data_IF_531097108045
#
_entry.id   IF_531097108045
#
_cell.length_a   1.000
_cell.length_b   1.000
_cell.length_c   1.000
_cell.angle_alpha   90.00
_cell.angle_beta   90.00
_cell.angle_gamma   90.00
#
_symmetry.space_group_name_H-M   'P 1'
#
loop_
_entity.id
_entity.type
_entity.pdbx_description
1 polymer ?
#
# COMPACT_ATOMS: atom_id res chain seq x y z
N UNK A 1 8.20 -12.88 -7.80
CA UNK A 1 8.41 -12.26 -6.86
C UNK A 1 9.75 -11.09 -7.09
N UNK A 2 10.32 -9.87 -7.04
CA UNK A 2 11.32 -9.14 -6.81
C UNK A 2 12.45 -9.90 -5.71
N UNK A 3 13.63 -9.70 -6.04
CA UNK A 3 14.56 -9.94 -5.79
C UNK A 3 14.58 -8.91 -4.17
N UNK A 4 14.88 -9.36 -2.81
CA UNK A 4 14.73 -8.41 -1.77
C UNK A 4 15.64 -7.25 -1.78
N UNK A 5 17.09 -8.20 -2.83
CA UNK A 5 18.22 -6.84 -2.25
C UNK A 5 18.03 -6.03 -3.07
N UNK A 6 17.47 -6.42 -4.30
CA UNK A 6 17.13 -5.20 -5.14
C UNK A 6 16.30 -4.00 -4.78
N UNK A 7 14.94 -4.84 -3.69
CA UNK A 7 14.02 -3.93 -3.33
C UNK A 7 14.62 -2.82 -2.48
N UNK A 8 15.89 -3.61 -1.53
CA UNK A 8 16.66 -2.86 -0.24
C UNK A 8 17.50 -2.04 -1.17
N UNK A 9 17.96 -1.97 -1.92
CA UNK A 9 19.01 -0.70 -2.54
C UNK A 9 17.94 0.24 -2.96
N UNK A 10 17.48 0.23 -3.93
CA UNK A 10 16.16 0.69 -4.29
C UNK A 10 15.46 1.56 -3.37
N UNK A 11 15.02 1.27 -2.35
CA UNK A 11 14.38 2.22 -1.28
C UNK A 11 15.40 2.66 -0.50
N UNK A 12 16.52 2.72 -0.23
CA UNK A 12 17.47 2.93 0.44
C UNK A 12 17.93 4.69 -0.38
N UNK A 13 18.02 4.07 -1.88
CA UNK A 13 18.75 4.95 -2.86
C UNK A 13 17.53 6.20 -2.95
N UNK A 14 16.01 5.66 -2.81
CA UNK A 14 14.98 6.47 -2.81
C UNK A 14 14.77 7.73 -1.53
N UNK A 15 15.46 6.70 -0.49
CA UNK A 15 15.10 7.47 0.96
C UNK A 15 15.60 8.60 1.11
N UNK A 16 17.24 7.90 0.64
CA UNK A 16 18.66 8.94 0.88
C UNK A 16 17.89 10.49 0.40
N UNK A 17 17.78 9.94 -0.99
CA UNK A 17 17.39 10.92 -1.90
C UNK A 17 15.90 11.98 -1.18
N UNK A 18 14.69 11.59 -0.86
CA UNK A 18 14.15 12.09 -0.15
C UNK A 18 14.49 12.85 1.50
N UNK A 19 15.40 12.61 2.06
CA UNK A 19 15.71 12.90 3.31
C UNK A 19 16.95 13.74 3.08
N UNK A 20 17.81 13.62 1.93
CA UNK A 20 18.32 14.88 1.60
C UNK A 20 17.53 16.60 1.11
N UNK A 21 16.39 15.86 0.36
CA UNK A 21 15.61 17.35 -0.22
C UNK A 21 14.74 17.97 1.33
N UNK A 22 14.45 17.46 2.47
CA UNK A 22 14.14 17.88 3.49
C UNK A 22 14.56 18.59 4.05
N UNK A 23 16.28 17.95 4.46
CA UNK A 23 16.81 18.68 5.26
C UNK A 23 17.42 20.28 4.45
N UNK A 24 16.96 20.10 2.60
CA UNK A 24 17.72 21.76 1.88
C UNK A 24 16.30 22.41 2.01
N UNK A 25 15.19 22.00 2.17
CA UNK A 25 13.74 22.95 2.35
C UNK A 25 13.78 23.75 3.67
N UNK A 26 14.25 22.87 4.77
CA UNK A 26 13.96 23.48 6.00
C UNK A 26 15.12 23.03 7.21
N UNK A 27 15.60 24.01 7.52
CA UNK A 27 17.39 23.53 7.95
C UNK A 27 17.02 23.51 9.51
N UNK A 28 15.69 24.18 10.01
CA UNK A 28 15.26 24.38 11.77
C UNK A 28 14.15 23.49 11.64
N UNK A 29 13.55 22.32 11.81
CA UNK A 29 12.54 21.57 12.17
C UNK A 29 12.43 21.05 13.68
N UNK A 30 11.30 21.51 14.23
CA UNK A 30 11.24 20.90 15.46
C UNK A 30 11.08 19.33 15.64
N UNK A 31 11.54 18.60 16.53
CA UNK A 31 11.22 16.83 16.15
C UNK A 31 10.02 16.51 16.10
N UNK A 32 8.99 17.19 15.93
CA UNK A 32 7.62 16.49 15.26
C UNK A 32 7.63 16.64 13.77
N UNK A 33 7.96 17.67 13.34
CA UNK A 33 8.58 17.56 12.14
C UNK A 33 9.34 16.83 11.52
N UNK A 34 10.29 16.62 12.21
CA UNK A 34 11.82 15.62 11.45
C UNK A 34 11.29 14.20 11.83
N UNK A 35 10.30 14.01 12.38
CA UNK A 35 9.11 12.37 12.52
C UNK A 35 8.88 12.23 11.40
N UNK A 36 7.64 13.44 11.44
CA UNK A 36 6.59 13.15 10.04
C UNK A 36 7.96 13.34 8.56
N UNK A 37 8.76 13.91 8.16
CA UNK A 37 9.30 14.05 7.25
C UNK A 37 10.19 12.74 6.95
N UNK A 38 11.06 12.20 8.03
CA UNK A 38 11.13 10.97 8.25
C UNK A 38 10.24 9.29 7.49
N UNK A 39 8.89 9.77 8.18
CA UNK A 39 7.95 8.84 7.59
C UNK A 39 7.17 8.98 6.37
N UNK A 40 7.39 10.16 6.18
CA UNK A 40 6.79 10.52 4.61
C UNK A 40 7.47 10.03 3.69
N UNK A 41 9.00 10.45 3.68
CA UNK A 41 10.23 10.18 2.90
C UNK A 41 9.96 8.69 2.77
N UNK A 42 10.35 7.68 3.76
CA UNK A 42 10.28 6.20 3.63
C UNK A 42 8.75 5.91 2.71
N UNK A 43 7.44 6.33 3.83
CA UNK A 43 6.65 6.05 2.27
C UNK A 43 6.43 6.31 0.87
N UNK A 44 7.22 7.35 0.68
CA UNK A 44 7.43 7.71 -0.98
C UNK A 44 8.44 7.31 -1.33
N UNK A 45 9.79 6.68 -0.35
CA UNK A 45 10.68 5.64 -1.51
C UNK A 45 9.85 4.44 -1.14
N UNK A 46 8.93 3.77 -0.57
CA UNK A 46 8.55 2.38 -0.94
C UNK A 46 7.50 2.95 -1.89
N UNK A 47 6.80 3.15 -1.89
CA UNK A 47 6.15 3.43 -3.08
C UNK A 47 7.02 3.71 -4.64
N UNK A 48 7.95 4.43 -4.88
CA UNK A 48 8.88 4.52 -5.41
C UNK A 48 9.53 3.01 -6.00
N UNK A 49 9.69 2.36 -5.28
CA UNK A 49 10.58 1.14 -5.56
C UNK A 49 9.33 -0.14 -6.55
N UNK A 50 8.55 0.61 -6.62
CA UNK A 50 7.31 0.27 -7.24
C UNK A 50 6.83 0.71 -8.71
N UNK A 51 7.37 1.11 -9.06
CA UNK A 51 7.35 2.28 -9.90
C UNK A 51 5.66 2.74 -9.99
N UNK A 52 5.30 2.71 -8.89
CA UNK A 52 4.00 3.43 -8.65
C UNK A 52 2.78 2.46 -9.74
N UNK A 53 3.25 1.20 -9.94
CA UNK A 53 1.71 0.01 -10.06
C UNK A 53 1.39 -0.02 -9.35
N UNK A 54 1.35 -0.55 -8.19
CA UNK A 54 0.85 -0.98 -7.09
C UNK A 54 -0.46 -0.12 -6.53
N UNK A 55 -1.54 -0.54 -6.02
CA UNK A 55 -2.08 0.05 -5.70
C UNK A 55 -2.53 0.62 -4.20
N UNK A 56 -2.06 -0.01 -3.40
CA UNK A 56 -1.10 0.16 -2.60
C UNK A 56 0.23 1.44 -2.42
N UNK A 57 0.50 1.52 -3.53
CA UNK A 57 1.64 2.69 -3.51
C UNK A 57 1.44 3.82 -3.80
N UNK A 58 0.08 3.70 -4.87
CA UNK A 58 -0.27 4.92 -5.52
C UNK A 58 -1.00 5.47 -3.85
N UNK A 59 -1.66 4.90 -3.28
CA UNK A 59 -2.35 5.40 -2.30
C UNK A 59 -1.63 5.84 -0.95
N UNK A 60 -0.20 5.19 -1.19
CA UNK A 60 0.85 6.15 -0.46
C UNK A 60 1.34 7.51 -0.94
N UNK A 61 0.97 7.87 -2.28
CA UNK A 61 1.74 9.08 -2.97
C UNK A 61 0.64 9.67 -2.81
N UNK A 62 -0.79 9.12 -3.02
CA UNK A 62 -2.01 10.46 -2.66
C UNK A 62 -2.29 10.83 -1.28
N UNK A 63 -1.71 9.87 -0.61
CA UNK A 63 -1.94 10.02 1.07
C UNK A 63 -0.55 11.05 1.57
N UNK A 64 -0.03 11.39 0.63
CA UNK A 64 1.45 12.17 0.82
C UNK A 64 0.89 13.79 0.11
N UNK A 65 0.38 13.77 -0.83
CA UNK A 65 0.27 14.50 -1.47
C UNK A 65 -1.10 15.41 -0.79
N UNK A 66 -1.71 14.91 0.04
CA UNK A 66 -2.94 15.74 0.74
C UNK A 66 -2.43 16.68 1.33
N UNK A 67 -1.16 17.14 1.86
CA UNK A 67 -0.22 18.37 2.30
C UNK A 67 0.61 19.27 1.46
N UNK A 68 0.08 19.94 1.50
CA UNK A 68 0.11 21.26 0.17
C UNK A 68 1.76 21.11 0.64
N UNK A 69 2.49 21.18 1.59
CA UNK A 69 4.00 21.35 2.26
C UNK A 69 5.14 20.68 1.38
N UNK A 70 4.49 19.13 1.30
CA UNK A 70 4.70 18.19 0.55
C UNK A 70 4.90 18.06 -0.68
N UNK A 71 4.36 18.64 -1.20
CA UNK A 71 3.99 18.99 -3.10
C UNK A 71 5.28 18.76 -3.73
N UNK A 72 6.31 19.20 -3.22
CA UNK A 72 7.45 19.32 -3.81
C UNK A 72 8.01 18.00 -3.72
N UNK A 73 8.29 17.35 -2.89
CA UNK A 73 8.44 15.96 -2.74
C UNK A 73 8.12 15.06 -3.55
N UNK A 74 6.19 14.96 -3.78
CA UNK A 74 5.68 13.94 -4.55
C UNK A 74 6.26 14.38 -5.94
N UNK A 75 6.73 16.06 -6.43
CA UNK A 75 6.25 16.06 -7.83
C UNK A 75 7.88 15.21 -8.64
N UNK A 76 8.85 15.84 -7.60
CA UNK A 76 10.57 15.32 -8.04
C UNK A 76 10.44 13.55 -7.75
N UNK A 77 9.68 13.36 -6.62
CA UNK A 77 10.01 11.20 -6.44
C UNK A 77 9.27 11.07 -7.86
N UNK A 78 8.08 11.59 -8.37
CA UNK A 78 7.78 11.01 -9.49
C UNK A 78 8.12 11.27 -11.01
N UNK A 79 8.64 12.10 -10.90
CA UNK A 79 9.12 12.87 -12.08
C UNK A 79 7.44 13.57 -12.75
N UNK A 80 7.97 14.51 -13.10
CA UNK A 80 7.11 15.89 -14.04
C UNK A 80 5.83 15.15 -14.81
N UNK A 81 4.80 14.33 -14.05
CA UNK A 81 3.95 13.59 -14.64
C UNK A 81 3.02 14.04 -14.18
N UNK A 82 1.93 14.91 -15.46
CA UNK A 82 0.61 15.86 -14.73
C UNK A 82 -0.04 15.08 -13.43
N UNK A 83 -0.83 16.14 -12.88
CA UNK A 83 -1.64 15.57 -11.74
C UNK A 83 -2.53 14.44 -11.95
N UNK A 84 -2.30 13.36 -11.54
CA UNK A 84 -3.56 12.35 -11.99
C UNK A 84 -4.36 12.95 -11.31
N UNK A 85 -5.42 13.26 -12.20
CA UNK A 85 -6.83 14.66 -11.97
C UNK A 85 -7.51 13.37 -10.77
N UNK A 86 -7.94 14.01 -10.30
CA UNK A 86 -8.90 13.32 -9.13
C UNK A 86 -10.21 13.47 -10.45
N UNK A 87 -10.23 11.84 -10.89
CA UNK A 87 -11.48 11.62 -11.07
C UNK A 87 -12.44 11.17 -10.35
N UNK A 88 -13.39 12.25 -10.43
CA UNK A 88 -14.55 11.87 -9.77
C UNK A 88 -15.51 11.14 -10.91
N UNK A 89 -14.92 10.02 -10.74
CA UNK A 89 -15.52 8.67 -11.70
C UNK A 89 -16.73 8.71 -11.20
N UNK A 90 -17.99 9.53 -11.75
CA UNK A 90 -19.19 9.34 -11.86
C UNK A 90 -19.36 8.10 -12.81
N UNK A 91 -19.41 6.76 -11.71
CA UNK A 91 -19.75 5.24 -12.44
C UNK A 91 -21.62 5.82 -12.27
N UNK A 92 -21.99 6.38 -13.68
CA UNK A 92 -23.52 5.66 -13.87
C UNK A 92 -23.01 4.88 -14.64
N UNK A 93 -23.34 3.63 -14.66
CA UNK A 93 -23.59 2.18 -15.39
C UNK A 93 -24.91 2.03 -14.90
N UNK A 94 -26.16 2.23 -15.26
CA UNK A 94 -27.36 1.38 -14.81
C UNK A 94 -26.95 0.20 -16.13
N UNK A 95 -26.76 -0.86 -15.61
CA UNK A 95 -26.59 -2.53 -16.63
C UNK A 95 -28.30 -2.48 -16.53
N UNK A 96 -29.29 -2.24 -17.14
CA UNK A 96 -30.24 -3.10 -17.36
C UNK A 96 -30.74 -4.67 -17.52
N UNK A 97 -31.39 -4.62 -16.12
CA UNK A 97 -31.68 -6.30 -15.81
C UNK A 97 -32.53 -6.91 -17.40
N UNK A 98 -32.09 -7.24 -18.18
CA UNK A 98 -33.02 -8.30 -19.02
C UNK A 98 -33.13 -9.70 -18.40
N UNK A 99 -33.94 -9.47 -18.22
CA UNK A 99 -34.93 -10.94 -17.33
C UNK A 99 -35.01 -12.16 -18.47
N UNK A 100 -34.43 -12.87 -18.72
CA UNK A 100 -34.82 -14.40 -18.91
C UNK A 100 -34.88 -15.28 -18.26
N UNK A 101 -36.27 -15.52 -17.94
CA UNK A 101 -37.35 -16.62 -17.32
C UNK A 101 -36.07 -17.69 -18.13
N UNK A 102 -35.60 -18.36 -17.71
CA UNK A 102 -35.45 -19.79 -18.12
C UNK A 102 -35.84 -20.98 -17.25
N UNK A 103 -36.91 -21.20 -16.96
CA UNK A 103 -37.53 -22.60 -16.26
C UNK A 103 -36.84 -24.19 -16.74
N UNK A 104 -36.09 -24.27 -16.26
CA UNK A 104 -36.15 -26.12 -16.43
C UNK A 104 -35.20 -26.73 -15.34
N UNK A 105 -36.08 -27.56 -14.83
CA UNK A 105 -36.14 -28.54 -14.00
C UNK A 105 -34.92 -28.51 -12.84
N UNK A 106 -35.47 -28.52 -11.30
CA UNK A 106 -34.73 -29.11 -9.98
C UNK A 106 -36.02 -29.81 -9.66
N UNK A 107 -35.86 -31.16 -10.08
CA UNK A 107 -35.62 -32.14 -9.27
C UNK A 107 -34.69 -33.09 -8.98
N UNK A 108 -33.89 -32.52 -7.99
CA UNK A 108 -32.86 -32.90 -6.90
C UNK A 108 -32.15 -32.80 -5.80
N UNK A 109 -33.27 -32.56 -5.01
CA UNK A 109 -33.39 -32.49 -3.55
C UNK A 109 -31.98 -33.31 -3.49
N UNK A 110 -30.81 -33.07 -3.34
CA UNK A 110 -29.76 -34.02 -2.80
C UNK A 110 -29.98 -33.29 -1.32
N UNK A 111 -30.27 -34.54 -0.56
CA UNK A 111 -30.32 -33.82 0.71
C UNK A 111 -28.44 -33.33 1.28
N UNK A 112 -28.24 -32.14 1.11
CA UNK A 112 -27.24 -31.41 1.86
C UNK A 112 -27.35 -31.61 3.34
N UNK A 113 -26.40 -32.35 4.01
CA UNK A 113 -26.36 -32.09 5.66
C UNK A 113 -26.58 -30.55 6.09
N UNK A 114 -27.61 -30.11 6.95
CA UNK A 114 -27.72 -29.10 7.29
C UNK A 114 -26.23 -28.38 8.06
N UNK A 115 -25.67 -29.42 8.65
CA UNK A 115 -24.72 -29.01 9.32
C UNK A 115 -23.28 -28.44 8.17
N UNK A 116 -23.41 -28.60 7.16
CA UNK A 116 -22.60 -28.44 5.92
C UNK A 116 -23.11 -27.10 5.70
N UNK A 117 -24.21 -26.57 5.33
CA UNK A 117 -24.29 -25.58 4.97
C UNK A 117 -24.07 -24.26 6.56
N UNK A 118 -24.17 -24.31 7.49
CA UNK A 118 -23.88 -24.00 8.49
C UNK A 118 -22.46 -23.61 8.53
N UNK A 119 -21.54 -24.88 8.60
CA UNK A 119 -20.02 -24.71 8.03
C UNK A 119 -19.80 -23.88 7.33
N UNK A 120 -19.95 -24.09 6.51
CA UNK A 120 -19.70 -22.96 5.27
C UNK A 120 -20.51 -21.50 5.19
N UNK A 121 -21.58 -20.78 5.80
CA UNK A 121 -22.14 -19.86 6.88
C UNK A 121 -20.96 -19.27 7.58
N UNK A 122 -20.37 -19.99 8.46
CA UNK A 122 -19.34 -19.49 9.88
C UNK A 122 -18.08 -19.49 8.85
N UNK A 123 -17.59 -20.35 8.02
CA UNK A 123 -16.41 -20.04 6.94
C UNK A 123 -16.21 -18.88 6.53
N UNK A 124 -17.83 -18.26 5.66
CA UNK A 124 -17.37 -17.26 4.70
C UNK A 124 -18.01 -16.14 5.73
N UNK A 125 -18.66 -16.20 6.78
CA UNK A 125 -18.25 -14.61 7.70
C UNK A 125 -17.37 -14.59 8.30
N UNK A 126 -16.43 -15.62 8.87
CA UNK A 126 -14.63 -15.58 9.18
C UNK A 126 -13.92 -15.20 7.80
N UNK A 127 -13.96 -15.20 6.50
CA UNK A 127 -13.56 -14.75 5.60
C UNK A 127 -13.42 -13.25 5.25
N UNK A 128 -14.97 -13.21 5.38
CA UNK A 128 -15.15 -12.11 5.71
C UNK A 128 -14.92 -10.43 6.71
N UNK A 129 -14.74 -10.91 7.82
CA UNK A 129 -14.00 -10.48 8.66
C UNK A 129 -13.04 -10.06 8.42
N UNK A 130 -11.71 -11.38 8.29
CA UNK A 130 -10.13 -11.31 8.10
C UNK A 130 -10.06 -10.42 7.20
N UNK A 131 -11.16 -10.80 5.79
CA UNK A 131 -10.53 -9.52 4.66
C UNK A 131 -10.92 -7.87 4.68
N UNK A 132 -11.95 -7.77 5.56
CA UNK A 132 -11.84 -6.46 6.00
C UNK A 132 -11.31 -5.63 7.31
N UNK A 133 -10.07 -6.67 7.62
CA UNK A 133 -9.14 -6.21 8.59
C UNK A 133 -8.24 -5.74 7.52
N UNK A 134 -7.57 -6.98 6.72
CA UNK A 134 -6.86 -6.83 5.69
C UNK A 134 -6.49 -5.57 4.68
N UNK A 135 -7.75 -5.50 4.43
CA UNK A 135 -8.46 -4.30 3.62
C UNK A 135 -7.91 -2.40 4.59
N UNK A 136 -8.02 -2.44 5.75
CA UNK A 136 -7.83 -1.78 6.72
C UNK A 136 -6.45 -1.58 6.91
N UNK A 137 -5.63 -2.53 6.62
CA UNK A 137 -4.11 -2.56 7.61
C UNK A 137 -3.29 -2.50 5.41
N UNK A 138 -3.93 -2.59 4.90
CA UNK A 138 -3.40 -2.31 3.49
C UNK A 138 -3.20 -0.93 2.86
N UNK A 139 -2.44 0.52 2.83
CA UNK A 139 -2.82 1.69 1.84
C UNK A 139 -3.64 1.55 1.24
N UNK A 140 -4.87 2.10 0.72
CA UNK A 140 -5.86 1.72 -0.34
C UNK A 140 -6.81 0.63 -0.28
N UNK A 141 -6.73 -0.33 0.93
CA UNK A 141 -6.95 -1.42 0.48
C UNK A 141 -8.58 -1.82 0.82
N UNK A 142 -8.95 -0.71 1.23
CA UNK A 142 -10.76 -0.60 0.70
C UNK A 142 -11.16 -0.54 0.16
N UNK A 143 -10.85 0.06 -1.31
CA UNK A 143 -11.00 -0.04 -2.83
C UNK A 143 -10.42 -1.12 -3.57
N UNK A 144 -10.01 -2.41 -2.96
CA UNK A 144 -9.62 -3.50 -3.75
C UNK A 144 -10.69 -4.86 -3.60
N UNK A 145 -10.57 -5.00 -4.70
CA UNK A 145 -11.44 -6.67 -4.69
C UNK A 145 -10.79 -7.60 -4.19
N UNK A 146 -11.11 -8.35 -3.52
CA UNK A 146 -10.49 -10.02 -2.93
C UNK A 146 -9.59 -10.13 -3.51
N UNK A 147 -8.81 -10.81 -4.74
CA UNK A 147 -8.08 -11.26 -5.86
C UNK A 147 -6.94 -10.32 -5.19
N UNK A 148 -7.02 -9.02 -6.16
CA UNK A 148 -6.37 -7.83 -6.09
C UNK A 148 -5.79 -8.01 -4.23
N UNK A 149 -6.50 -8.19 -3.79
CA UNK A 149 -6.18 -7.70 -2.23
C UNK A 149 -4.71 -8.72 -1.61
N UNK A 150 -5.07 -10.18 -1.98
CA UNK A 150 -3.83 -11.33 -1.44
C UNK A 150 -2.22 -10.84 -2.30
N UNK A 151 -2.39 -10.45 -3.72
CA UNK A 151 -1.34 -9.98 -4.39
C UNK A 151 -0.85 -8.59 -3.79
N UNK A 152 -1.42 -7.82 -3.62
CA UNK A 152 -0.77 -6.15 -3.16
C UNK A 152 -0.50 -6.74 -1.74
N UNK A 153 -1.28 -7.29 -1.04
CA UNK A 153 -0.57 -7.65 0.39
C UNK A 153 0.62 -8.63 -0.06
N UNK A 154 1.14 -8.98 -0.53
CA UNK A 154 2.32 -10.12 -0.29
C UNK A 154 3.47 -8.91 -0.81
N UNK A 155 3.26 -8.49 -2.11
CA UNK A 155 4.14 -7.20 -2.07
C UNK A 155 4.09 -6.15 -1.33
N UNK A 156 2.99 -5.47 -0.41
CA UNK A 156 3.47 -4.53 0.35
C UNK A 156 4.46 -5.30 1.70
N UNK A 157 3.90 -6.53 1.97
CA UNK A 157 5.14 -7.06 2.97
C UNK A 157 6.03 -7.43 2.59
N UNK A 158 6.46 -7.01 1.76
CA UNK A 158 8.13 -7.58 0.88
C UNK A 158 8.87 -5.76 1.01
N UNK A 159 8.01 -4.95 0.64
CA UNK A 159 8.33 -3.67 0.80
C UNK A 159 8.31 -3.06 1.92
N UNK A 160 7.76 -3.61 3.33
CA UNK A 160 7.81 -3.23 4.56
C UNK A 160 9.42 -3.84 5.04
N UNK A 161 9.06 -5.26 4.91
CA UNK A 161 10.84 -6.14 5.29
C UNK A 161 12.07 -5.31 4.68
N UNK A 162 11.75 -5.07 3.71
CA UNK A 162 13.12 -4.05 2.62
C UNK A 162 12.97 -2.83 3.68
N UNK A 163 12.34 -2.06 4.22
CA UNK A 163 12.38 -0.95 4.49
C UNK A 163 12.97 -0.86 6.15
N UNK A 164 12.38 -2.09 6.70
CA UNK A 164 12.65 -3.00 8.22
C UNK A 164 13.73 -3.12 8.26
N UNK A 165 14.46 -3.48 7.52
CA UNK A 165 15.96 -4.46 7.45
C UNK A 165 16.96 -2.81 6.91
N UNK A 166 16.58 -1.92 5.56
CA UNK A 166 17.77 -0.92 5.89
C UNK A 166 17.52 -0.23 7.29
N UNK A 167 16.21 0.34 7.85
CA UNK A 167 16.12 1.32 8.95
C UNK A 167 17.13 0.40 9.93
N UNK A 168 17.21 -1.00 10.30
CA UNK A 168 17.81 -1.63 11.21
C UNK A 168 19.65 -1.01 11.18
N UNK A 169 19.61 -1.56 9.84
CA UNK A 169 21.13 -1.65 9.15
C UNK A 169 21.94 -0.29 9.20
N UNK A 170 20.71 0.65 9.07
CA UNK A 170 21.28 2.18 9.55
C UNK A 170 21.59 2.79 10.94
N UNK A 171 20.72 2.12 11.88
CA UNK A 171 20.80 2.41 13.32
C UNK A 171 22.05 1.59 13.86
N UNK A 172 22.16 0.28 13.63
CA UNK A 172 23.36 -0.69 13.42
C UNK A 172 24.96 0.30 13.28
N UNK A 173 24.44 1.11 11.82
CA UNK A 173 25.86 1.71 11.22
C UNK A 173 26.33 2.79 12.05
N UNK A 174 24.96 3.31 12.48
CA UNK A 174 25.49 4.83 13.02
C UNK A 174 25.68 4.67 14.71
N UNK A 175 25.18 3.65 15.10
CA UNK A 175 25.88 2.97 16.47
C UNK A 175 27.35 2.39 16.45
N UNK A 176 27.85 1.92 15.28
CA UNK A 176 29.37 1.61 15.81
C UNK A 176 30.20 2.58 15.50
N UNK A 177 29.75 3.89 14.63
CA UNK A 177 30.31 4.99 14.23
C UNK A 177 30.25 6.18 15.57
N UNK A 178 29.34 5.79 16.57
CA UNK A 178 29.43 6.75 17.58
C UNK A 178 30.62 5.96 18.84
N UNK A 179 30.77 4.39 18.26
CA UNK A 179 31.21 3.66 19.37
C UNK A 179 32.87 3.41 18.97
N UNK A 180 33.12 3.96 17.49
CA UNK A 180 34.62 4.54 16.92
C UNK A 180 35.07 5.78 16.43
N UNK A 181 34.91 6.71 17.30
CA UNK A 181 35.09 7.94 16.65
C UNK A 181 36.36 7.89 15.70
N UNK A 182 36.66 8.45 14.80
CA UNK A 182 37.76 8.92 13.67
C UNK A 182 38.75 9.51 14.25
#
# INVERSE_FOLDING_TARGET
MRNINTVKQEFLKNWIWGLRKYTSQKKNMSLLERKKAIKLSADLAMASTRNKTTRWSKALIANASKNSNNKVLTEHVLGSSPPVRKSSTNYSQSTRMRSCRNRLRRNRAVHRPKDRVVASFIARKLVQKRTRRLKSLLPGGEFMDDVSLVEETLDYVQSLRAQVEVMRCLVTASELMILNPS
#
